data_IF_602990293250
#
_entry.id   IF_602990293250
#
_cell.length_a   1.000
_cell.length_b   1.000
_cell.length_c   1.000
_cell.angle_alpha   90.00
_cell.angle_beta   90.00
_cell.angle_gamma   90.00
#
_symmetry.space_group_name_H-M   'P 1'
#
loop_
_entity.id
_entity.type
_entity.pdbx_description
1 polymer ?
#
# COMPACT_ATOMS: atom_id res chain seq x y z
N UNK A 1 -15.67 27.25 -21.19
CA UNK A 1 -14.48 27.17 -20.06
C UNK A 1 -15.59 27.70 -18.42
N UNK A 2 -16.49 27.55 -18.42
CA UNK A 2 -17.25 27.69 -17.16
C UNK A 2 -17.71 26.55 -16.13
N UNK A 3 -18.29 25.42 -16.92
CA UNK A 3 -18.80 23.97 -16.22
C UNK A 3 -17.35 22.98 -16.11
N UNK A 4 -15.90 23.19 -16.43
CA UNK A 4 -14.87 22.36 -15.62
C UNK A 4 -14.80 22.43 -14.26
N UNK A 5 -14.98 24.14 -13.81
CA UNK A 5 -15.13 24.46 -12.32
C UNK A 5 -16.11 24.14 -11.54
N UNK A 6 -17.08 23.85 -12.23
CA UNK A 6 -18.37 23.14 -11.18
C UNK A 6 -17.69 21.79 -10.73
N UNK A 7 -17.50 21.23 -11.40
CA UNK A 7 -17.47 19.61 -11.38
C UNK A 7 -16.51 19.19 -10.16
N UNK A 8 -15.20 20.58 -9.96
CA UNK A 8 -14.56 20.23 -8.90
C UNK A 8 -14.63 20.86 -7.81
N UNK A 9 -15.67 21.22 -7.69
CA UNK A 9 -16.24 22.25 -6.34
C UNK A 9 -17.44 21.16 -5.72
N UNK A 10 -17.98 20.25 -6.72
CA UNK A 10 -18.14 19.01 -6.17
C UNK A 10 -17.90 17.63 -5.85
N UNK A 11 -16.71 17.47 -6.12
CA UNK A 11 -15.74 16.67 -5.68
C UNK A 11 -15.39 17.32 -4.16
N UNK A 12 -14.97 17.95 -4.12
CA UNK A 12 -14.29 18.70 -2.64
C UNK A 12 -15.70 18.91 -1.50
N UNK A 13 -16.94 18.66 -2.17
CA UNK A 13 -18.11 18.45 -1.11
C UNK A 13 -17.89 17.11 -0.85
N UNK A 14 -17.49 15.91 -1.21
CA UNK A 14 -17.64 14.63 -1.15
C UNK A 14 -16.63 14.09 -0.20
N UNK A 15 -15.08 14.63 -0.02
CA UNK A 15 -14.09 14.53 0.51
C UNK A 15 -14.16 14.68 2.07
N UNK A 16 -15.51 14.63 2.56
CA UNK A 16 -15.73 14.72 4.42
C UNK A 16 -17.13 13.78 4.73
N UNK A 17 -17.09 12.30 4.44
CA UNK A 17 -17.44 12.05 5.40
C UNK A 17 -16.43 10.62 5.50
N UNK A 18 -15.90 10.29 6.15
CA UNK A 18 -15.52 9.22 6.88
C UNK A 18 -13.94 9.48 8.07
N UNK A 19 -14.52 9.94 8.92
CA UNK A 19 -13.94 10.28 10.06
C UNK A 19 -14.04 10.57 11.24
N UNK A 20 -15.29 9.42 11.40
CA UNK A 20 -15.99 8.80 12.51
C UNK A 20 -15.82 7.38 12.54
N UNK A 21 -15.31 6.33 13.94
CA UNK A 21 -14.89 6.81 15.42
C UNK A 21 -14.90 5.72 16.17
N UNK A 22 -13.83 5.13 16.66
CA UNK A 22 -14.18 4.17 17.73
C UNK A 22 -12.57 4.77 18.48
N UNK A 23 -12.53 5.78 19.52
CA UNK A 23 -11.76 5.81 20.05
C UNK A 23 -12.10 5.09 21.89
N UNK A 24 -11.71 4.45 21.96
CA UNK A 24 -11.46 3.89 23.37
C UNK A 24 -10.18 3.66 24.39
N UNK A 25 -10.00 4.61 25.02
CA UNK A 25 -9.09 4.86 25.49
C UNK A 25 -9.14 3.77 27.01
N UNK A 26 -8.71 2.97 27.00
CA UNK A 26 -7.50 2.49 28.62
C UNK A 26 -6.35 2.04 28.52
N UNK A 27 -5.27 2.75 28.92
CA UNK A 27 -4.14 2.38 30.10
C UNK A 27 -3.13 1.92 29.55
N UNK A 28 -2.06 2.82 29.83
CA UNK A 28 -0.80 2.10 29.56
C UNK A 28 -0.31 1.03 30.69
N UNK A 29 0.58 0.05 29.99
CA UNK A 29 1.89 -0.41 30.25
C UNK A 29 2.04 -1.62 30.11
N UNK A 30 3.53 -1.96 29.12
CA UNK A 30 4.08 -3.15 29.10
C UNK A 30 4.61 -3.25 27.78
N UNK A 31 5.99 -3.55 27.96
CA UNK A 31 6.80 -3.96 26.78
C UNK A 31 6.66 -4.36 25.89
N UNK A 32 6.74 -4.24 24.37
CA UNK A 32 6.10 -4.79 23.01
C UNK A 32 6.42 -6.42 23.06
N UNK A 33 5.30 -7.35 24.05
CA UNK A 33 5.36 -8.62 22.90
C UNK A 33 4.62 -8.23 21.80
N UNK A 34 5.03 -8.96 21.11
CA UNK A 34 4.40 -9.06 19.55
C UNK A 34 2.68 -9.54 19.91
N UNK A 35 1.75 -9.61 19.62
CA UNK A 35 1.25 -10.56 19.85
C UNK A 35 0.75 -11.81 19.15
N UNK A 36 0.49 -12.99 19.95
CA UNK A 36 0.58 -14.25 19.82
C UNK A 36 0.30 -14.35 18.29
N UNK A 37 0.88 -15.13 17.21
CA UNK A 37 0.49 -15.38 16.10
C UNK A 37 -0.59 -15.95 15.80
N UNK A 38 -1.89 -16.68 16.53
CA UNK A 38 -2.95 -16.88 16.92
C UNK A 38 -4.05 -15.68 16.40
N UNK A 39 -3.50 -14.50 17.47
CA UNK A 39 -4.42 -13.25 17.99
C UNK A 39 -4.11 -12.52 16.68
N UNK A 40 -3.21 -12.83 16.23
CA UNK A 40 -2.79 -11.45 15.04
C UNK A 40 -3.05 -12.67 13.90
N UNK A 41 -3.59 -13.68 13.45
CA UNK A 41 -4.35 -14.24 12.25
C UNK A 41 -6.05 -13.87 12.62
N UNK A 42 -6.40 -13.50 13.53
CA UNK A 42 -7.91 -13.90 14.24
C UNK A 42 -8.15 -12.39 13.60
N UNK A 43 -7.32 -11.14 13.74
CA UNK A 43 -7.77 -9.76 13.25
C UNK A 43 -7.53 -9.67 11.72
N UNK A 44 -6.55 -10.08 11.32
CA UNK A 44 -6.61 -10.22 9.78
C UNK A 44 -7.76 -11.09 9.16
N UNK A 45 -7.95 -11.96 9.92
CA UNK A 45 -9.09 -12.64 9.14
C UNK A 45 -10.42 -11.82 9.06
N UNK A 46 -10.69 -11.14 10.38
CA UNK A 46 -11.55 -9.89 10.51
C UNK A 46 -11.62 -9.27 9.75
N UNK A 47 -10.32 -8.39 9.56
CA UNK A 47 -9.99 -8.05 7.76
C UNK A 47 -10.63 -8.30 6.77
N UNK A 48 -10.49 -9.18 6.39
CA UNK A 48 -11.04 -10.12 5.12
C UNK A 48 -12.11 -10.03 5.33
N UNK A 49 -12.75 -10.58 6.40
CA UNK A 49 -14.51 -10.79 6.46
C UNK A 49 -15.21 -9.21 5.77
N UNK A 50 -14.33 -8.39 6.62
CA UNK A 50 -14.89 -7.29 6.32
C UNK A 50 -14.89 -6.96 4.78
N UNK A 51 -13.93 -7.19 4.30
CA UNK A 51 -13.20 -6.93 2.89
C UNK A 51 -14.65 -7.82 1.52
N UNK A 52 -14.70 -9.03 2.00
CA UNK A 52 -15.59 -9.68 1.63
C UNK A 52 -17.03 -9.30 1.90
N UNK A 53 -17.78 -8.55 3.05
CA UNK A 53 -18.47 -8.10 2.63
C UNK A 53 -18.58 -6.52 2.63
N UNK A 54 -17.61 -6.04 1.70
CA UNK A 54 -18.00 -4.90 0.85
C UNK A 54 -18.29 -3.89 2.62
N UNK A 55 -18.02 -4.01 3.47
CA UNK A 55 -17.58 -3.36 4.95
C UNK A 55 -16.30 -2.51 4.68
N UNK A 56 -15.12 -2.90 4.57
CA UNK A 56 -13.95 -2.65 3.74
C UNK A 56 -13.55 -2.69 2.20
N UNK A 57 -13.26 -1.69 1.24
CA UNK A 57 -12.94 -1.73 0.11
C UNK A 57 -11.76 -2.40 -0.09
N UNK A 58 -11.37 -2.55 -1.10
CA UNK A 58 -10.13 -2.89 -1.87
C UNK A 58 -9.64 -1.35 -2.61
N UNK A 59 -9.11 -0.33 -2.32
CA UNK A 59 -8.24 0.76 -2.31
C UNK A 59 -7.27 1.54 -2.70
N UNK A 60 -6.58 2.18 -3.21
CA UNK A 60 -6.12 3.37 -3.17
C UNK A 60 -6.02 4.49 -2.97
N UNK A 61 -5.11 5.61 -3.26
CA UNK A 61 -5.14 6.88 -2.71
C UNK A 61 -6.29 7.40 -4.26
N UNK A 62 -6.43 6.43 -5.04
CA UNK A 62 -7.29 7.27 -6.33
C UNK A 62 -9.02 6.78 -6.38
N UNK A 63 -9.33 5.20 -6.63
CA UNK A 63 -10.00 4.86 -6.41
C UNK A 63 -10.38 3.52 -5.20
N UNK A 64 -11.60 2.91 -5.36
CA UNK A 64 -11.60 2.25 -4.24
C UNK A 64 -13.06 1.32 -4.91
N UNK A 65 -12.56 0.04 -4.78
CA UNK A 65 -13.35 -1.28 -5.04
C UNK A 65 -13.94 -2.18 -4.16
N UNK A 66 -15.38 -2.37 -4.58
CA UNK A 66 -15.96 -3.36 -3.72
C UNK A 66 -15.19 -4.99 -4.01
N UNK A 67 -15.50 -5.93 -3.04
CA UNK A 67 -14.91 -7.16 -3.61
C UNK A 67 -15.90 -7.56 -4.71
N UNK A 68 -17.18 -7.49 -4.77
CA UNK A 68 -17.93 -7.96 -6.13
C UNK A 68 -17.62 -7.53 -6.98
N UNK A 69 -16.63 -6.16 -7.29
CA UNK A 69 -16.29 -5.77 -7.92
C UNK A 69 -14.93 -5.32 -8.55
N UNK A 70 -13.46 -5.91 -7.45
CA UNK A 70 -12.78 -6.91 -7.64
C UNK A 70 -12.24 -7.69 -8.33
N UNK A 71 -11.26 -7.18 -9.75
CA UNK A 71 -10.52 -8.60 -10.30
C UNK A 71 -9.16 -9.60 -9.61
N UNK A 72 -9.88 -10.68 -9.35
CA UNK A 72 -8.32 -11.67 -8.52
C UNK A 72 -8.27 -11.03 -7.16
N UNK A 73 -8.95 -10.94 -6.82
CA UNK A 73 -8.77 -10.35 -5.03
C UNK A 73 -8.05 -11.26 -4.59
N UNK A 74 -6.86 -10.99 -3.56
CA UNK A 74 -5.94 -11.98 -3.45
C UNK A 74 -5.07 -11.26 -1.92
N UNK A 75 -4.45 -12.36 -0.86
CA UNK A 75 -3.87 -11.93 -0.22
C UNK A 75 -2.62 -12.62 0.13
N UNK A 76 -1.39 -12.04 1.04
CA UNK A 76 -0.45 -12.88 1.43
C UNK A 76 0.11 -12.50 2.90
N UNK A 77 0.43 -13.16 3.56
CA UNK A 77 1.36 -13.04 4.77
C UNK A 77 2.49 -13.06 4.57
N UNK A 78 3.43 -12.40 5.00
CA UNK A 78 4.42 -12.19 4.59
C UNK A 78 5.70 -11.28 5.54
N UNK A 79 6.33 -11.52 6.17
CA UNK A 79 7.49 -10.78 7.14
C UNK A 79 8.49 -10.09 6.34
N UNK A 80 7.86 -8.56 6.42
CA UNK A 80 8.64 -7.56 5.79
C UNK A 80 10.21 -7.22 5.84
N UNK A 81 9.82 -6.87 7.23
CA UNK A 81 11.22 -6.54 7.79
C UNK A 81 12.40 -7.88 8.73
N UNK A 82 11.61 -9.02 8.79
CA UNK A 82 12.38 -9.98 9.29
C UNK A 82 12.51 -10.34 10.56
N UNK A 83 11.52 -9.72 11.50
CA UNK A 83 11.44 -9.28 12.84
C UNK A 83 10.56 -11.05 13.30
N UNK A 84 10.41 -11.73 12.78
CA UNK A 84 9.04 -12.55 12.78
C UNK A 84 7.52 -12.46 12.90
N UNK A 85 7.44 -11.51 12.83
CA UNK A 85 5.63 -11.22 12.59
C UNK A 85 5.33 -11.23 11.19
N UNK A 86 4.41 -11.82 10.83
CA UNK A 86 3.95 -11.62 8.92
C UNK A 86 2.80 -10.41 9.10
N UNK A 87 3.48 -9.29 7.84
CA UNK A 87 2.33 -8.69 7.71
C UNK A 87 0.99 -9.37 6.83
N UNK A 88 0.01 -8.29 6.75
CA UNK A 88 -1.13 -8.73 5.72
C UNK A 88 -0.79 -8.07 4.50
N UNK A 89 -0.40 -8.68 3.23
CA UNK A 89 -0.84 -7.78 2.09
C UNK A 89 -2.02 -8.38 1.43
N UNK A 90 -2.99 -7.54 0.91
CA UNK A 90 -4.71 -7.36 0.28
C UNK A 90 -3.98 -6.85 -0.92
N UNK A 91 -4.53 -7.39 -1.98
CA UNK A 91 -4.49 -7.04 -3.41
C UNK A 91 -5.62 -7.29 -4.17
N UNK A 92 -5.61 -6.41 -4.96
CA UNK A 92 -7.16 -7.21 -6.39
C UNK A 92 -6.79 -6.37 -7.68
N UNK A 93 -6.77 -6.77 -8.99
CA UNK A 93 -7.00 -6.07 -10.29
C UNK A 93 -7.99 -4.97 -10.26
N UNK A 94 -7.50 -3.92 -10.46
CA UNK A 94 -8.06 -2.38 -10.66
C UNK A 94 -8.83 -2.09 -12.43
N UNK A 95 -8.96 -3.07 -12.80
CA UNK A 95 -9.20 -3.19 -14.69
C UNK A 95 -7.63 -2.99 -15.00
N UNK A 96 -7.47 -1.79 -16.14
CA UNK A 96 -6.39 -1.77 -16.90
C UNK A 96 -5.17 -0.84 -15.80
N UNK A 97 -5.81 -0.55 -14.93
CA UNK A 97 -4.92 0.44 -14.25
C UNK A 97 -4.28 -0.62 -12.83
N UNK A 98 -2.99 -0.61 -12.97
CA UNK A 98 -1.97 -1.51 -12.64
C UNK A 98 -2.23 -2.20 -11.25
N UNK A 99 -1.70 -3.32 -10.68
CA UNK A 99 -1.95 -4.42 -9.70
C UNK A 99 -1.99 -3.63 -8.59
N UNK A 100 -2.10 -3.53 -7.52
CA UNK A 100 -2.36 -2.41 -6.58
C UNK A 100 -2.36 -3.45 -5.21
N UNK A 101 -1.12 -3.55 -4.35
CA UNK A 101 -1.26 -3.83 -3.22
C UNK A 101 -1.29 -2.90 -1.81
N UNK A 102 -2.68 -3.37 -0.97
CA UNK A 102 -2.67 -2.62 0.20
C UNK A 102 -1.71 -3.49 1.46
N UNK A 103 -0.70 -3.18 2.39
CA UNK A 103 0.03 -3.68 3.57
C UNK A 103 -1.10 -3.50 4.34
N UNK A 104 -0.81 -3.86 5.49
CA UNK A 104 -1.21 -4.28 6.68
C UNK A 104 -0.77 -4.51 7.92
N UNK A 105 -0.44 -3.89 8.85
CA UNK A 105 0.37 -4.31 9.68
C UNK A 105 -0.68 -4.26 11.48
N UNK A 106 -0.12 -4.75 12.42
CA UNK A 106 -0.72 -4.60 13.72
C UNK A 106 0.30 -3.93 14.60
N UNK A 107 -0.38 -2.52 15.00
CA UNK A 107 0.03 -1.93 16.42
C UNK A 107 -1.16 -1.51 17.23
N UNK A 108 -0.57 -1.93 18.55
CA UNK A 108 -1.00 -1.71 19.72
C UNK A 108 -2.04 -2.68 19.97
N UNK A 109 -2.11 -4.74 19.21
CA UNK A 109 -3.80 -5.04 18.54
C UNK A 109 -4.61 -4.39 17.88
N UNK A 110 -4.20 -3.26 17.25
CA UNK A 110 -5.47 -3.22 16.18
C UNK A 110 -4.63 -3.35 14.69
N UNK A 111 -5.72 -3.48 13.68
CA UNK A 111 -5.10 -3.63 12.68
C UNK A 111 -4.71 -2.10 11.81
N UNK A 112 -3.49 -1.74 11.08
CA UNK A 112 -3.17 -0.40 10.97
C UNK A 112 -3.45 -0.55 9.38
N UNK A 113 -3.98 0.20 8.46
CA UNK A 113 -3.53 0.36 7.03
C UNK A 113 -2.12 1.28 6.85
N UNK A 114 -1.27 0.33 6.19
CA UNK A 114 -0.21 1.01 6.20
C UNK A 114 -0.27 2.20 4.70
N UNK A 115 0.55 1.63 3.66
CA UNK A 115 0.61 1.78 1.81
C UNK A 115 0.13 0.81 1.43
N UNK A 116 -0.09 1.32 -0.04
CA UNK A 116 -0.75 1.13 -1.32
C UNK A 116 0.45 0.82 -1.88
N UNK A 117 0.78 -0.05 -2.31
CA UNK A 117 2.00 -0.28 -3.23
C UNK A 117 2.01 -1.44 -4.46
N UNK A 118 2.87 -1.32 -5.65
CA UNK A 118 2.67 -1.32 -7.20
C UNK A 118 3.93 -2.38 -7.73
N UNK A 119 4.86 -2.28 -6.63
CA UNK A 119 6.54 -3.23 -6.73
C UNK A 119 7.29 -3.22 -5.92
N UNK A 120 8.73 -3.92 -6.59
CA UNK A 120 9.81 -3.87 -5.83
C UNK A 120 11.17 -4.23 -6.37
N UNK A 121 12.21 -3.47 -6.00
CA UNK A 121 13.13 -3.28 -6.29
C UNK A 121 14.42 -3.99 -5.30
N UNK A 122 14.78 -5.81 -5.84
CA UNK A 122 15.05 -6.86 -5.11
C UNK A 122 16.56 -6.39 -4.93
N UNK A 123 17.03 -5.88 -5.75
CA UNK A 123 18.61 -5.47 -5.54
C UNK A 123 19.24 -4.13 -4.30
N UNK A 124 18.10 -3.29 -4.14
CA UNK A 124 17.91 -2.80 -3.25
C UNK A 124 17.26 -2.65 -2.09
N UNK A 125 16.22 -3.74 -1.90
CA UNK A 125 15.60 -3.89 -0.83
C UNK A 125 13.63 -2.88 -1.14
N UNK A 126 14.03 -1.59 -1.77
CA UNK A 126 13.09 -0.66 -1.93
C UNK A 126 11.71 -1.15 -2.34
N UNK A 127 10.38 -0.93 -1.97
CA UNK A 127 9.22 -1.22 -2.35
C UNK A 127 8.95 0.10 -2.87
N UNK A 128 8.32 0.04 -4.29
CA UNK A 128 7.76 1.12 -4.66
C UNK A 128 6.26 1.34 -5.24
N UNK A 129 5.67 2.40 -4.76
CA UNK A 129 4.50 2.90 -5.57
C UNK A 129 4.86 4.10 -6.53
N UNK A 130 4.56 3.36 -7.84
CA UNK A 130 3.93 4.60 -8.95
C UNK A 130 2.40 5.00 -8.80
N UNK A 131 2.50 6.35 -9.21
CA UNK A 131 1.19 6.83 -9.81
C UNK A 131 1.58 8.18 -10.78
N UNK A 132 0.54 7.65 -11.86
CA UNK A 132 0.85 8.76 -12.99
C UNK A 132 2.09 9.39 -13.36
N UNK A 133 2.22 10.13 -13.03
CA UNK A 133 3.59 11.43 -13.56
C UNK A 133 4.96 10.97 -12.46
N UNK A 134 5.09 9.97 -11.47
CA UNK A 134 6.25 10.23 -10.03
C UNK A 134 6.10 8.31 -10.17
N UNK A 135 7.33 8.00 -9.30
CA UNK A 135 7.60 6.66 -8.63
C UNK A 135 8.31 6.68 -7.72
N UNK A 136 7.88 6.47 -6.46
CA UNK A 136 8.91 6.69 -4.83
C UNK A 136 9.21 5.23 -4.48
N UNK A 137 10.55 5.30 -3.49
CA UNK A 137 10.94 4.41 -3.00
C UNK A 137 10.83 3.88 -1.59
N UNK A 138 10.16 3.06 -1.12
CA UNK A 138 9.85 2.87 0.01
C UNK A 138 11.01 1.55 0.87
N UNK A 139 11.56 1.91 2.11
CA UNK A 139 11.90 1.14 2.96
C UNK A 139 10.97 0.63 4.24
N UNK A 140 10.73 -0.23 4.83
CA UNK A 140 9.74 -0.37 5.83
C UNK A 140 10.52 -0.43 6.81
N UNK A 141 10.26 -0.44 8.01
CA UNK A 141 11.22 0.47 9.53
C UNK A 141 10.05 0.09 10.31
N UNK A 142 9.84 -0.65 11.01
CA UNK A 142 9.46 -1.05 12.28
C UNK A 142 8.79 -0.22 13.15
N UNK A 143 7.56 0.05 13.07
CA UNK A 143 7.15 1.13 14.43
C UNK A 143 7.25 2.81 13.98
N UNK A 144 7.89 2.55 12.50
CA UNK A 144 7.47 3.93 11.51
C UNK A 144 6.73 3.83 10.21
N UNK A 145 6.58 2.23 9.65
CA UNK A 145 5.87 1.76 8.69
C UNK A 145 6.74 1.97 7.37
N UNK A 146 6.42 2.50 6.47
CA UNK A 146 6.98 2.84 4.79
C UNK A 146 7.50 4.35 5.63
N UNK A 147 8.42 4.18 4.87
CA UNK A 147 9.67 5.33 4.93
C UNK A 147 10.08 5.78 3.69
N UNK A 148 9.78 6.86 2.69
CA UNK A 148 10.08 7.31 1.82
C UNK A 148 11.71 7.50 1.38
N UNK A 149 12.38 6.59 0.64
CA UNK A 149 13.54 7.26 0.68
C UNK A 149 14.12 7.82 -0.75
N UNK A 150 13.41 7.89 -1.80
CA UNK A 150 13.19 8.52 -2.79
C UNK A 150 11.96 8.49 -3.78
N UNK A 151 11.77 9.64 -4.35
CA UNK A 151 10.53 10.48 -5.40
C UNK A 151 11.52 10.86 -6.70
N UNK A 152 10.84 9.98 -7.48
CA UNK A 152 11.12 10.34 -9.00
C UNK A 152 10.08 11.32 -9.55
N UNK A 153 10.30 12.40 -10.14
CA UNK A 153 9.17 13.06 -10.57
C UNK A 153 9.50 13.20 -12.25
N UNK A 154 8.59 12.79 -13.11
CA UNK A 154 8.49 13.05 -14.49
C UNK A 154 8.04 14.31 -15.15
N UNK A 155 8.62 15.78 -15.17
CA UNK A 155 7.64 16.89 -15.17
C UNK A 155 7.42 16.84 -16.93
N UNK A 156 6.22 17.06 -17.17
CA UNK A 156 5.26 17.29 -18.45
C UNK A 156 6.11 18.39 -18.29
N UNK A 157 7.20 18.90 -18.78
CA UNK A 157 7.54 20.44 -19.37
C UNK A 157 7.81 20.28 -20.97
N UNK A 158 6.86 19.90 -21.98
CA UNK A 158 6.98 20.54 -23.18
C UNK A 158 8.43 20.35 -24.05
N UNK A 159 8.83 18.88 -24.42
CA UNK A 159 9.95 18.62 -25.20
C UNK A 159 10.99 18.14 -24.39
N UNK A 160 11.35 18.28 -23.12
CA UNK A 160 12.36 17.79 -22.34
C UNK A 160 12.41 16.82 -21.45
N UNK A 161 12.19 15.45 -21.71
CA UNK A 161 12.26 14.94 -20.39
C UNK A 161 13.26 14.55 -19.16
N UNK A 162 12.85 15.43 -18.49
CA UNK A 162 14.36 15.26 -17.58
C UNK A 162 13.35 14.72 -16.32
N UNK A 163 14.07 13.88 -15.99
CA UNK A 163 13.73 12.89 -14.82
C UNK A 163 14.59 13.69 -13.54
N UNK A 164 13.74 14.28 -12.79
CA UNK A 164 13.93 14.84 -11.29
C UNK A 164 14.28 13.81 -10.26
N UNK A 165 15.21 13.40 -9.72
CA UNK A 165 15.23 12.37 -8.31
C UNK A 165 15.39 13.41 -7.18
N UNK A 166 14.67 13.24 -6.41
CA UNK A 166 14.68 13.91 -5.11
C UNK A 166 15.00 12.68 -3.50
N UNK A 167 16.07 12.65 -2.86
CA UNK A 167 16.17 11.97 -2.00
C UNK A 167 15.91 12.20 -0.54
N UNK A 168 15.52 11.61 0.50
CA UNK A 168 15.00 12.10 1.89
C UNK A 168 16.48 12.70 2.45
N UNK A 169 16.27 14.41 2.85
CA UNK A 169 17.13 15.14 3.61
C UNK A 169 18.19 15.94 2.26
N UNK A 170 17.62 15.79 0.87
CA UNK A 170 18.71 16.17 0.18
C UNK A 170 18.15 16.99 -0.82
N UNK A 171 18.82 18.10 -1.66
CA UNK A 171 17.92 18.96 -2.77
C UNK A 171 17.93 17.62 -4.17
N UNK A 172 16.58 17.95 -4.46
CA UNK A 172 16.45 17.42 -6.10
C UNK A 172 18.03 17.81 -7.01
N UNK A 173 17.60 16.58 -7.53
CA UNK A 173 18.58 16.81 -9.34
C UNK A 173 17.69 16.13 -10.12
N UNK A 174 18.43 16.98 -11.44
CA UNK A 174 17.88 16.01 -12.74
C UNK A 174 18.90 14.81 -12.83
N UNK A 175 18.50 13.41 -13.31
CA UNK A 175 19.26 12.03 -13.71
C UNK A 175 19.39 12.38 -15.04
N UNK A 176 20.11 11.31 -15.15
CA UNK A 176 20.52 10.67 -16.68
C UNK A 176 19.43 9.75 -16.66
N UNK A 177 18.85 8.72 -18.26
CA UNK A 177 18.52 8.22 -18.30
C UNK A 177 19.29 6.81 -18.21
N UNK A 178 20.66 6.74 -18.22
CA UNK A 178 21.14 5.14 -17.53
C UNK A 178 21.21 5.23 -16.18
N UNK A 179 21.49 6.68 -15.34
CA UNK A 179 21.38 6.56 -13.90
C UNK A 179 19.39 6.31 -13.38
N UNK A 180 18.89 6.21 -14.10
CA UNK A 180 17.16 6.28 -14.30
C UNK A 180 17.51 4.58 -14.37
N UNK A 181 17.56 3.95 -15.07
CA UNK A 181 17.47 2.14 -15.81
C UNK A 181 18.53 1.50 -14.49
N UNK A 182 19.48 2.10 -13.85
CA UNK A 182 20.25 1.40 -13.42
C UNK A 182 19.89 1.62 -11.91
N UNK A 183 18.85 2.73 -11.34
CA UNK A 183 17.82 2.67 -10.53
C UNK A 183 16.62 1.85 -10.43
N UNK A 184 16.39 1.69 -11.27
CA UNK A 184 14.89 1.16 -12.19
C UNK A 184 15.43 -0.87 -12.41
N UNK A 185 16.75 -1.01 -11.90
CA UNK A 185 17.21 -2.13 -12.37
C UNK A 185 16.47 -3.18 -11.65
N UNK A 186 15.59 -4.23 -12.02
CA UNK A 186 15.15 -5.53 -12.14
C UNK A 186 14.20 -5.69 -11.23
N UNK A 187 13.62 -4.08 -11.02
CA UNK A 187 11.81 -3.75 -11.26
C UNK A 187 11.19 -4.58 -11.12
N UNK A 188 10.23 -5.35 -10.03
CA UNK A 188 9.22 -6.31 -10.47
C UNK A 188 7.92 -5.87 -9.60
N UNK A 189 6.58 -5.86 -10.64
CA UNK A 189 5.50 -5.32 -9.92
C UNK A 189 5.07 -6.35 -9.13
N UNK A 190 5.13 -7.44 -9.21
CA UNK A 190 4.92 -8.70 -7.84
C UNK A 190 6.52 -9.14 -7.00
N UNK A 191 6.64 -9.14 -6.52
CA UNK A 191 7.61 -10.16 -5.89
C UNK A 191 7.41 -11.41 -5.75
N UNK A 192 8.43 -11.84 -6.47
CA UNK A 192 8.24 -13.31 -6.76
C UNK A 192 8.14 -13.91 -4.61
N UNK A 193 8.56 -13.95 -3.65
CA UNK A 193 8.93 -14.09 -2.22
C UNK A 193 7.23 -13.90 -2.09
N UNK A 194 6.32 -13.40 -2.20
CA UNK A 194 4.90 -13.32 -1.92
C UNK A 194 4.19 -14.42 -2.49
N UNK A 195 3.66 -15.22 -1.99
CA UNK A 195 2.83 -16.03 -1.85
C UNK A 195 1.63 -15.78 -1.51
N UNK A 196 0.92 -15.62 -2.95
CA UNK A 196 -0.36 -14.95 -3.00
C UNK A 196 -1.23 -15.85 -2.97
N UNK A 197 -2.40 -16.21 -1.91
CA UNK A 197 -3.93 -16.77 -1.81
C UNK A 197 -4.62 -15.55 -2.45
N UNK A 198 -6.21 -16.38 -2.82
CA UNK A 198 -6.94 -16.43 -3.19
C UNK A 198 -8.03 -15.76 -2.46
N UNK A 199 -8.73 -14.61 -2.29
CA UNK A 199 -9.90 -14.20 -1.56
C UNK A 199 -11.10 -14.53 -2.44
N UNK A 200 -11.80 -15.55 -2.11
CA UNK A 200 -13.12 -15.68 -1.96
C UNK A 200 -14.13 -15.50 -1.18
N UNK A 201 -15.79 -15.67 -1.57
CA UNK A 201 -16.54 -15.59 -0.43
C UNK A 201 -16.63 -16.29 0.86
N UNK A 202 -16.07 -17.71 0.85
CA UNK A 202 -15.19 -18.37 2.22
C UNK A 202 -14.37 -18.71 2.74
N UNK A 203 -13.25 -17.38 1.92
CA UNK A 203 -11.97 -17.43 2.40
C UNK A 203 -12.00 -16.90 4.07
N UNK A 204 -11.18 -17.86 5.13
CA UNK A 204 -11.00 -18.18 5.80
C UNK A 204 -9.41 -18.55 6.39
N UNK A 205 -8.44 -17.53 6.72
CA UNK A 205 -7.37 -17.83 6.59
C UNK A 205 -7.14 -18.11 8.02
N UNK A 206 -7.69 -18.63 8.71
CA UNK A 206 -8.09 -19.35 10.05
C UNK A 206 -7.89 -20.94 9.95
N UNK A 207 -8.37 -21.38 8.89
CA UNK A 207 -8.11 -22.59 7.99
C UNK A 207 -6.53 -23.03 7.51
N UNK A 208 -6.18 -22.02 6.74
CA UNK A 208 -5.05 -22.36 5.63
C UNK A 208 -3.91 -23.17 6.88
N UNK A 209 -3.97 -24.74 6.39
CA UNK A 209 -2.79 -25.19 7.39
C UNK A 209 -1.73 -25.33 6.23
#
# INVERSE_FOLDING_TARGET
MIMRIKKNNEMKKKLAVLLSGIMASFVLSGCGNAPAKDSTLTLYNDLIQKVISGEEMFSDEGMGYTFDEAEDPGYALYDIDKDGADELFITARMGDEGHTYVVYDIKGGVVTREMALNGYLPESGYWTYFFDYFIEGYSYIRGQGFVRQWELDYPWVDGIDTTIINYEGQDPRTISDDELKTLLKGHVTEPAELNWNPIKKDTNILQTK
#
